data_IF_941798981572
#
_entry.id   IF_941798981572
#
_cell.length_a   1.000
_cell.length_b   1.000
_cell.length_c   1.000
_cell.angle_alpha   90.00
_cell.angle_beta   90.00
_cell.angle_gamma   90.00
#
_symmetry.space_group_name_H-M   'P 1'
#
loop_
_entity.id
_entity.type
_entity.pdbx_description
1 polymer ?
#
# COMPACT_ATOMS: atom_id res chain seq x y z
N UNK A 1 -12.37 -32.67 31.13
CA UNK A 1 -11.83 -31.29 31.05
C UNK A 1 -11.54 -30.66 29.95
N UNK A 2 -12.07 -29.69 29.30
CA UNK A 2 -11.36 -29.31 28.12
C UNK A 2 -10.21 -28.08 28.41
N UNK A 3 -9.31 -28.47 28.22
CA UNK A 3 -8.05 -27.46 28.22
C UNK A 3 -8.42 -26.19 26.80
N UNK A 4 -9.31 -25.67 26.07
CA UNK A 4 -9.21 -24.22 25.34
C UNK A 4 -8.20 -24.05 25.50
N UNK A 5 -7.11 -23.50 23.85
CA UNK A 5 -6.14 -22.93 24.09
C UNK A 5 -6.19 -21.27 24.21
N UNK A 6 -5.11 -20.89 24.36
CA UNK A 6 -4.85 -19.17 24.43
C UNK A 6 -5.58 -18.30 25.62
N UNK A 7 -5.15 -18.69 26.57
CA UNK A 7 -5.53 -17.74 27.68
C UNK A 7 -4.26 -16.74 28.01
N UNK A 8 -3.36 -17.18 27.45
CA UNK A 8 -1.77 -16.61 27.49
C UNK A 8 -1.53 -15.03 27.37
N UNK A 9 -2.88 -14.47 26.20
CA UNK A 9 -2.51 -12.96 25.83
C UNK A 9 -3.88 -12.30 26.61
N UNK A 10 -4.65 -12.72 27.33
CA UNK A 10 -5.16 -11.83 28.58
C UNK A 10 -4.60 -11.24 29.12
N UNK A 11 -3.26 -12.47 29.82
CA UNK A 11 -2.63 -11.65 31.01
C UNK A 11 -1.45 -10.98 30.55
N UNK A 12 -1.29 -10.17 29.24
CA UNK A 12 -0.27 -9.32 28.78
C UNK A 12 -1.07 -7.94 29.19
N UNK A 13 -2.58 -7.91 29.14
CA UNK A 13 -3.25 -6.70 29.50
C UNK A 13 -3.28 -6.19 31.16
N UNK A 14 -3.31 -7.11 32.04
CA UNK A 14 -2.87 -6.95 33.84
C UNK A 14 -2.00 -6.26 34.24
N UNK A 15 -0.89 -5.79 33.62
CA UNK A 15 0.39 -5.64 34.23
C UNK A 15 0.06 -3.73 34.26
N UNK A 16 -1.31 -3.59 34.00
CA UNK A 16 -1.18 -1.84 34.20
C UNK A 16 -2.54 -1.60 34.84
N UNK A 17 -2.18 -2.18 36.22
CA UNK A 17 -3.64 -2.06 36.86
C UNK A 17 -2.90 -1.55 38.21
N UNK A 18 -2.28 -1.07 38.49
CA UNK A 18 -1.48 -0.49 40.63
C UNK A 18 -1.15 0.85 40.59
N UNK A 19 -2.27 1.43 41.66
CA UNK A 19 -1.52 2.72 41.86
C UNK A 19 -2.08 3.94 41.65
N UNK A 20 -2.61 4.49 42.17
CA UNK A 20 -3.18 5.78 42.24
C UNK A 20 -2.70 7.14 41.58
N UNK A 21 -3.78 8.17 41.48
CA UNK A 21 -4.05 9.22 41.22
C UNK A 21 -3.11 9.94 41.14
N UNK A 22 -2.06 10.71 40.07
CA UNK A 22 -1.18 11.85 40.50
C UNK A 22 -1.25 12.57 39.18
N UNK A 23 -2.07 13.55 39.04
CA UNK A 23 -1.69 14.43 38.18
C UNK A 23 -0.60 14.99 37.96
N UNK A 24 0.16 14.64 36.46
CA UNK A 24 1.45 15.31 36.33
C UNK A 24 1.53 15.12 34.94
N UNK A 25 2.04 16.02 34.25
CA UNK A 25 1.89 16.36 32.58
C UNK A 25 3.75 15.56 32.80
N UNK A 26 3.25 14.10 31.76
CA UNK A 26 4.71 13.29 31.35
C UNK A 26 4.18 12.48 30.58
N UNK A 27 4.67 12.63 28.98
CA UNK A 27 4.24 11.77 27.86
C UNK A 27 5.35 11.07 28.37
N UNK A 28 4.86 9.45 28.32
CA UNK A 28 5.84 8.33 28.70
C UNK A 28 6.16 8.29 27.60
N UNK A 29 7.89 8.68 27.86
CA UNK A 29 9.18 8.16 27.20
C UNK A 29 8.93 6.26 27.01
N UNK A 30 9.29 6.19 25.68
CA UNK A 30 8.95 4.64 25.61
C UNK A 30 9.53 3.73 26.35
N UNK A 31 8.31 2.70 27.10
CA UNK A 31 8.69 1.96 28.47
C UNK A 31 9.03 0.69 27.16
N UNK A 32 10.35 -0.25 27.67
CA UNK A 32 10.76 -1.29 27.31
C UNK A 32 9.76 -2.39 26.92
N UNK A 33 9.61 -2.96 25.98
CA UNK A 33 9.14 -4.30 25.80
C UNK A 33 7.80 -4.01 24.15
N UNK A 34 7.93 -3.28 23.79
CA UNK A 34 7.28 -3.18 22.73
C UNK A 34 7.06 -4.56 21.62
N UNK A 35 6.33 -5.42 21.56
CA UNK A 35 5.79 -6.93 20.99
C UNK A 35 6.41 -5.50 19.39
N UNK A 36 7.05 -6.74 18.67
CA UNK A 36 6.38 -6.24 17.16
C UNK A 36 5.62 -5.28 16.63
N UNK A 37 6.15 -4.02 15.67
CA UNK A 37 4.93 -2.76 15.39
C UNK A 37 3.64 -4.02 14.73
N UNK A 38 2.58 -3.43 15.10
CA UNK A 38 1.37 -4.37 14.46
C UNK A 38 1.31 -3.59 13.44
N UNK A 39 1.53 -4.15 12.26
CA UNK A 39 1.54 -3.60 10.67
C UNK A 39 0.36 -4.13 10.34
N UNK A 40 -0.06 -3.88 9.14
CA UNK A 40 -1.05 -4.29 8.31
C UNK A 40 -0.53 -3.88 6.79
N UNK A 41 -0.19 -5.17 6.52
CA UNK A 41 0.14 -5.17 4.93
C UNK A 41 -0.87 -5.14 3.84
N UNK A 42 -0.59 -4.42 3.08
CA UNK A 42 -1.36 -4.82 1.50
C UNK A 42 -0.80 -4.34 0.30
N UNK A 43 -1.06 -5.07 -0.51
CA UNK A 43 -0.33 -4.85 -1.56
C UNK A 43 -1.22 -4.97 -2.99
N UNK A 44 -1.12 -4.22 -3.98
CA UNK A 44 -1.81 -4.79 -5.21
C UNK A 44 -0.45 -5.13 -6.24
N UNK A 45 -0.36 -5.87 -7.74
CA UNK A 45 0.41 -5.99 -8.22
C UNK A 45 -0.21 -6.77 -9.91
N UNK A 46 0.37 -5.91 -10.75
CA UNK A 46 0.32 -6.09 -11.70
C UNK A 46 1.38 -6.82 -12.57
N UNK A 47 0.59 -8.10 -13.31
CA UNK A 47 2.18 -8.68 -14.03
C UNK A 47 1.46 -8.97 -15.60
N UNK A 48 2.49 -8.83 -16.24
CA UNK A 48 2.17 -9.57 -17.55
C UNK A 48 3.26 -10.49 -17.51
N UNK A 49 2.23 -12.12 -18.29
CA UNK A 49 3.05 -13.09 -18.24
C UNK A 49 2.19 -13.61 -20.07
N UNK A 50 3.38 -14.71 -20.74
CA UNK A 50 2.57 -15.32 -22.14
C UNK A 50 1.42 -15.69 -21.85
N UNK A 51 0.80 -16.89 -20.96
CA UNK A 51 -0.58 -16.89 -20.33
C UNK A 51 -0.64 -17.24 -18.47
N UNK A 52 -1.51 -16.18 -18.85
CA UNK A 52 -2.21 -15.89 -17.25
C UNK A 52 -2.79 -16.65 -16.65
N UNK A 53 -2.96 -17.72 -17.20
CA UNK A 53 -3.67 -19.32 -16.05
C UNK A 53 -3.03 -19.91 -15.64
N UNK A 54 -1.32 -20.31 -16.71
CA UNK A 54 -0.28 -20.76 -15.78
C UNK A 54 0.40 -20.04 -14.93
N UNK A 55 0.56 -18.98 -15.25
CA UNK A 55 1.46 -17.92 -14.22
C UNK A 55 0.78 -17.91 -12.76
N UNK A 56 -0.53 -18.24 -12.92
CA UNK A 56 -1.70 -17.64 -12.18
C UNK A 56 -1.54 -19.26 -11.12
N UNK A 57 -1.42 -20.71 -11.94
CA UNK A 57 -0.99 -21.90 -10.91
C UNK A 57 0.51 -21.60 -10.44
N UNK A 58 1.74 -20.92 -11.03
CA UNK A 58 3.13 -20.66 -10.27
C UNK A 58 2.97 -19.79 -9.14
N UNK A 59 2.21 -18.72 -9.31
CA UNK A 59 2.19 -18.13 -8.12
C UNK A 59 1.39 -18.48 -7.18
N UNK A 60 0.22 -19.27 -7.58
CA UNK A 60 0.28 -20.22 -5.73
C UNK A 60 0.88 -21.03 -5.19
N UNK A 61 1.70 -21.96 -6.16
CA UNK A 61 2.24 -22.47 -5.59
C UNK A 61 3.60 -21.61 -4.90
N UNK A 62 4.08 -20.62 -5.71
CA UNK A 62 5.39 -19.85 -4.43
C UNK A 62 4.69 -19.41 -3.45
N UNK A 63 3.79 -19.03 -3.38
CA UNK A 63 3.12 -18.44 -2.15
C UNK A 63 2.49 -19.07 -1.58
N UNK A 64 2.19 -20.75 -1.60
CA UNK A 64 1.99 -21.62 -0.56
C UNK A 64 3.14 -22.65 -0.01
N UNK A 65 4.26 -22.35 -0.78
CA UNK A 65 5.60 -22.60 0.04
C UNK A 65 6.04 -22.12 1.03
N UNK A 66 5.51 -21.12 0.91
CA UNK A 66 6.05 -19.89 2.40
C UNK A 66 4.98 -19.59 2.95
N UNK A 67 3.20 -20.42 3.21
CA UNK A 67 2.73 -20.17 4.20
C UNK A 67 1.22 -19.57 3.24
N UNK A 68 1.67 -18.77 2.83
CA UNK A 68 0.40 -18.41 1.92
C UNK A 68 -0.66 -18.81 1.53
N UNK A 69 -1.84 -18.32 1.72
CA UNK A 69 -2.80 -19.24 1.07
C UNK A 69 -3.91 -18.31 -0.20
N UNK A 70 -4.37 -19.24 -1.02
CA UNK A 70 -5.39 -18.56 -1.97
C UNK A 70 -6.93 -18.48 -1.26
N UNK A 71 -7.15 -17.17 -1.14
CA UNK A 71 -8.68 -16.96 -0.68
C UNK A 71 -9.32 -16.86 -1.73
N UNK A 72 -9.45 -16.01 -3.14
CA UNK A 72 -9.96 -16.25 -4.57
C UNK A 72 -9.35 -16.28 -5.66
N UNK A 73 -9.63 -16.73 -6.67
CA UNK A 73 -9.64 -16.52 -7.88
C UNK A 73 -10.30 -16.71 -9.25
N UNK A 74 -10.16 -15.56 -10.12
CA UNK A 74 -10.82 -15.57 -10.66
C UNK A 74 -10.35 -15.25 -12.40
N UNK A 75 -10.67 -16.21 -13.49
CA UNK A 75 -10.46 -16.11 -14.72
C UNK A 75 -11.33 -15.71 -15.53
N UNK A 76 -10.19 -15.05 -16.66
CA UNK A 76 -11.18 -14.06 -17.61
C UNK A 76 -11.02 -14.32 -18.96
N UNK A 77 -11.59 -15.15 -19.55
CA UNK A 77 -11.65 -15.95 -21.13
C UNK A 77 -9.79 -16.35 -21.19
N UNK A 78 -8.83 -16.36 -20.28
CA UNK A 78 -7.49 -16.50 -20.49
C UNK A 78 -7.01 -15.75 -20.66
N UNK A 79 -7.32 -14.59 -21.00
CA UNK A 79 -6.97 -12.88 -21.36
C UNK A 79 -6.83 -12.65 -19.25
N UNK A 80 -6.97 -12.43 -18.59
CA UNK A 80 -6.58 -12.08 -17.45
C UNK A 80 -7.06 -12.53 -16.03
N UNK A 81 -6.19 -13.03 -15.58
CA UNK A 81 -6.27 -13.77 -13.77
C UNK A 81 -5.98 -13.15 -12.85
N UNK A 82 -7.28 -12.77 -12.13
CA UNK A 82 -7.03 -12.19 -10.48
C UNK A 82 -7.20 -13.21 -9.82
N UNK A 83 -5.99 -12.93 -8.67
CA UNK A 83 -5.75 -13.95 -7.45
C UNK A 83 -5.82 -12.99 -6.15
N UNK A 84 -6.51 -13.51 -5.05
CA UNK A 84 -6.51 -12.67 -4.07
C UNK A 84 -6.39 -13.54 -2.70
N UNK A 85 -4.92 -12.87 -2.28
CA UNK A 85 -4.06 -13.85 -1.48
C UNK A 85 -3.79 -13.41 -0.08
N UNK A 86 -3.72 -14.55 0.41
CA UNK A 86 -3.52 -13.94 2.36
C UNK A 86 -2.08 -14.62 2.20
N UNK A 87 -1.47 -13.35 2.72
CA UNK A 87 0.04 -13.79 2.79
C UNK A 87 0.58 -13.57 4.32
N UNK A 88 1.01 -14.29 5.43
CA UNK A 88 1.58 -14.53 6.19
C UNK A 88 2.46 -12.82 6.71
N UNK A 89 2.47 -11.49 7.69
CA UNK A 89 2.79 -10.57 7.43
C UNK A 89 4.69 -10.97 7.63
N UNK A 90 4.72 -11.71 8.24
CA UNK A 90 6.16 -12.32 8.46
C UNK A 90 6.70 -12.10 7.33
N UNK A 91 6.67 -12.99 6.11
CA UNK A 91 6.48 -13.23 4.87
C UNK A 91 6.55 -12.69 3.61
N UNK A 92 5.15 -12.14 3.99
CA UNK A 92 4.87 -10.69 3.03
C UNK A 92 5.73 -10.07 2.04
N UNK A 93 6.98 -9.56 2.37
CA UNK A 93 7.76 -9.03 1.57
C UNK A 93 8.42 -10.39 0.25
N UNK A 94 8.97 -11.46 1.09
CA UNK A 94 9.71 -12.42 0.42
C UNK A 94 8.49 -13.24 -0.61
N UNK A 95 7.58 -13.34 -0.20
CA UNK A 95 6.40 -13.64 -0.77
C UNK A 95 6.13 -12.79 -1.84
N UNK A 96 6.23 -12.18 -1.84
CA UNK A 96 5.84 -10.56 -2.67
C UNK A 96 6.79 -10.87 -3.89
N UNK A 97 8.03 -10.40 -3.54
CA UNK A 97 9.63 -10.57 -4.21
C UNK A 97 9.66 -11.94 -4.97
N UNK A 98 8.84 -13.54 -4.48
CA UNK A 98 9.31 -14.51 -5.40
C UNK A 98 7.57 -14.32 -6.17
N UNK A 99 6.75 -13.80 -6.18
CA UNK A 99 5.85 -13.89 -7.46
C UNK A 99 6.15 -12.92 -8.16
N UNK A 100 6.96 -11.77 -8.47
CA UNK A 100 7.74 -11.06 -9.36
C UNK A 100 8.49 -11.91 -10.23
N UNK A 101 8.66 -13.25 -9.72
CA UNK A 101 9.50 -13.75 -11.04
C UNK A 101 8.60 -14.86 -11.98
N UNK A 102 7.28 -14.70 -11.68
CA UNK A 102 6.15 -15.50 -12.41
C UNK A 102 5.80 -14.78 -13.70
N UNK A 103 6.77 -13.39 -13.94
CA UNK A 103 6.02 -12.88 -14.87
C UNK A 103 6.62 -10.90 -15.11
N UNK A 104 6.78 -10.36 -16.01
CA UNK A 104 7.31 -9.05 -16.00
C UNK A 104 5.81 -7.78 -15.13
N UNK A 105 6.30 -7.36 -14.51
CA UNK A 105 5.77 -6.73 -13.09
C UNK A 105 5.77 -5.32 -14.16
N UNK A 106 4.43 -4.73 -14.34
CA UNK A 106 3.67 -3.75 -14.83
C UNK A 106 3.74 -2.59 -13.80
N UNK A 107 3.23 -3.03 -12.85
CA UNK A 107 2.51 -2.23 -11.83
C UNK A 107 2.85 -2.90 -9.95
N UNK A 108 3.54 -2.00 -9.13
CA UNK A 108 3.79 -2.70 -7.97
C UNK A 108 3.00 -1.37 -7.00
N UNK A 109 2.20 -1.71 -5.95
CA UNK A 109 1.90 -0.76 -5.04
C UNK A 109 2.34 -1.88 -3.62
N UNK A 110 2.30 -1.33 -2.78
CA UNK A 110 2.72 -1.87 -1.09
C UNK A 110 2.27 -0.63 -0.17
N UNK A 111 1.64 -0.96 0.65
CA UNK A 111 0.87 -0.24 1.55
C UNK A 111 1.40 -1.26 2.92
N UNK A 112 1.79 -0.56 3.85
CA UNK A 112 2.63 -0.56 5.56
C UNK A 112 1.68 0.65 6.11
N UNK A 113 0.66 0.21 6.82
CA UNK A 113 0.23 0.56 8.19
C UNK A 113 0.62 0.80 9.30
N UNK A 114 1.35 1.22 10.40
CA UNK A 114 1.38 1.25 11.56
C UNK A 114 -0.29 1.40 12.22
N UNK A 115 -0.71 -0.43 12.83
CA UNK A 115 -1.96 0.13 13.87
C UNK A 115 -1.74 0.10 15.26
N UNK A 116 -0.91 0.23 15.64
CA UNK A 116 -0.66 -0.05 17.62
C UNK A 116 -1.51 0.78 18.01
N UNK A 117 -1.66 2.70 18.08
CA UNK A 117 -2.53 2.74 18.26
C UNK A 117 -3.92 2.62 18.35
N UNK A 118 -4.22 2.62 16.83
CA UNK A 118 -6.45 2.29 16.66
C UNK A 118 -5.86 0.67 17.17
N UNK A 119 -5.46 -0.46 18.00
CA UNK A 119 -5.69 -1.51 18.49
C UNK A 119 -5.39 -1.30 19.85
N UNK A 120 -4.69 0.11 20.15
CA UNK A 120 -4.88 0.17 22.00
C UNK A 120 -6.09 1.13 21.94
N UNK A 121 -6.78 1.74 21.66
CA UNK A 121 -8.01 2.49 21.54
C UNK A 121 -9.14 1.39 21.30
N UNK A 122 -9.08 0.46 20.21
CA UNK A 122 -10.15 -0.30 20.52
C UNK A 122 -10.06 -1.32 21.53
N UNK A 123 -9.21 -2.01 22.08
CA UNK A 123 -8.59 -2.63 23.28
C UNK A 123 -9.72 -1.87 24.60
N UNK A 124 -9.35 -0.47 24.68
CA UNK A 124 -9.51 0.31 25.31
C UNK A 124 -11.43 0.67 25.42
N UNK A 125 -11.69 0.71 24.45
CA UNK A 125 -12.90 0.84 23.71
C UNK A 125 -13.51 -0.55 24.37
N UNK A 126 -13.36 -1.54 24.01
CA UNK A 126 -13.79 -3.03 24.78
C UNK A 126 -13.61 -3.12 26.23
N UNK A 127 -12.66 -2.63 26.67
CA UNK A 127 -12.64 -2.57 28.38
C UNK A 127 -13.43 -1.47 29.08
N UNK A 128 -13.92 -0.24 28.18
CA UNK A 128 -15.28 0.30 28.75
C UNK A 128 -16.36 -0.39 28.50
N UNK A 129 -16.59 -1.01 27.24
CA UNK A 129 -17.83 -1.82 27.29
C UNK A 129 -18.28 -3.03 28.47
N UNK A 130 -17.31 -3.82 28.59
CA UNK A 130 -17.41 -5.06 29.52
C UNK A 130 -17.35 -4.19 31.28
N UNK A 131 -16.78 -2.94 31.37
CA UNK A 131 -17.18 -2.39 32.83
C UNK A 131 -18.76 -1.93 32.96
N UNK A 132 -19.02 -1.34 31.66
CA UNK A 132 -20.35 -1.13 31.51
C UNK A 132 -21.46 -1.72 31.61
N UNK A 133 -21.41 -3.09 30.99
CA UNK A 133 -22.32 -4.63 31.50
C UNK A 133 -21.77 -5.01 32.91
N UNK A 134 -20.88 -4.84 33.46
CA UNK A 134 -20.41 -5.41 34.66
C UNK A 134 -21.60 -4.47 36.13
N UNK A 135 -21.13 -3.07 35.63
CA UNK A 135 -22.45 -2.46 36.68
C UNK A 135 -23.50 -2.67 36.70
N UNK A 136 -24.80 -2.67 34.88
CA UNK A 136 -25.45 -3.31 35.02
C UNK A 136 -26.21 -3.99 35.26
N UNK A 137 -25.27 -5.13 35.71
CA UNK A 137 -25.50 -7.03 36.25
C UNK A 137 -25.38 -6.71 37.68
N UNK A 138 -24.56 -5.89 38.21
CA UNK A 138 -24.20 -5.44 39.94
C UNK A 138 -25.74 -4.84 40.33
N UNK A 139 -26.61 -4.06 39.46
CA UNK A 139 -27.64 -3.24 39.54
C UNK A 139 -28.86 -4.14 39.17
N UNK A 140 -28.66 -4.72 38.47
CA UNK A 140 -29.73 -5.91 38.23
C UNK A 140 -29.62 -7.27 39.46
N UNK A 141 -28.93 -7.52 40.15
CA UNK A 141 -28.51 -8.12 41.46
C UNK A 141 -29.04 -7.55 42.62
N UNK A 142 -29.09 -5.91 42.67
CA UNK A 142 -29.75 -5.54 43.78
C UNK A 142 -31.01 -4.88 43.85
N UNK A 143 -32.05 -4.32 42.60
CA UNK A 143 -33.28 -4.35 42.24
C UNK A 143 -34.03 -5.32 42.95
N UNK A 144 -35.01 -5.09 43.66
CA UNK A 144 -36.18 -5.82 44.28
C UNK A 144 -37.46 -6.25 43.37
N UNK A 145 -37.34 -4.61 42.46
CA UNK A 145 -38.87 -4.51 41.66
C UNK A 145 -38.51 -4.69 40.03
N UNK A 146 -39.70 -5.53 39.60
CA UNK A 146 -39.96 -6.35 38.69
C UNK A 146 -40.19 -5.49 36.94
N UNK A 147 -40.32 -3.85 37.12
CA UNK A 147 -40.33 -3.38 36.04
C UNK A 147 -39.08 -2.56 35.91
N UNK A 148 -38.30 -1.95 37.07
CA UNK A 148 -36.80 -1.58 36.65
C UNK A 148 -35.59 -2.85 36.36
N UNK A 149 -36.29 -4.02 36.97
CA UNK A 149 -35.66 -5.36 36.47
C UNK A 149 -35.41 -5.43 34.84
N UNK A 150 -36.59 -5.12 34.47
CA UNK A 150 -36.83 -5.57 32.75
C UNK A 150 -35.93 -4.27 32.02
N UNK A 151 -35.88 -2.56 32.58
CA UNK A 151 -35.02 -1.84 32.02
C UNK A 151 -33.62 -1.60 31.97
N UNK A 152 -33.33 -2.55 33.26
CA UNK A 152 -31.70 -2.71 33.06
C UNK A 152 -31.39 -4.15 32.48
N UNK A 153 -32.33 -4.85 32.12
CA UNK A 153 -31.96 -6.42 31.11
C UNK A 153 -32.15 -6.02 30.09
N UNK A 154 -32.97 -4.81 29.09
CA UNK A 154 -33.13 -4.12 27.96
C UNK A 154 -31.35 -3.37 27.56
N UNK A 155 -30.95 -2.83 28.63
CA UNK A 155 -29.21 -1.82 28.87
C UNK A 155 -28.66 -2.86 28.54
N UNK A 156 -28.97 -4.49 29.37
CA UNK A 156 -27.74 -5.10 29.30
C UNK A 156 -28.09 -5.69 28.14
N UNK A 157 -28.57 -6.27 27.66
CA UNK A 157 -28.92 -6.94 26.29
C UNK A 157 -27.81 -5.76 25.22
N UNK A 158 -28.30 -4.35 25.37
CA UNK A 158 -28.23 -3.67 24.16
C UNK A 158 -26.04 -3.17 24.84
N UNK A 159 -26.01 -3.34 25.67
CA UNK A 159 -24.84 -3.49 26.40
C UNK A 159 -23.53 -4.43 26.49
N UNK A 160 -24.28 -5.80 25.87
CA UNK A 160 -23.66 -6.92 25.35
C UNK A 160 -23.48 -7.09 23.94
N UNK A 161 -24.48 -6.32 23.28
CA UNK A 161 -23.95 -6.62 21.96
C UNK A 161 -23.13 -5.40 21.46
N UNK A 162 -22.93 -4.64 22.06
CA UNK A 162 -21.47 -3.51 21.81
C UNK A 162 -20.74 -3.82 22.31
N UNK A 163 -20.36 -5.44 23.42
CA UNK A 163 -18.85 -6.13 23.84
C UNK A 163 -18.97 -6.72 22.72
N UNK A 164 -20.05 -7.38 21.90
CA UNK A 164 -19.81 -8.65 20.91
C UNK A 164 -18.83 -7.94 19.96
N UNK A 165 -19.55 -6.94 20.06
CA UNK A 165 -19.36 -5.84 18.16
C UNK A 165 -18.02 -5.10 18.39
N UNK A 166 -17.30 -4.69 19.73
CA UNK A 166 -16.18 -4.25 20.38
C UNK A 166 -14.88 -5.43 19.83
N UNK A 167 -15.96 -6.74 20.56
CA UNK A 167 -14.81 -7.94 20.35
C UNK A 167 -14.21 -8.33 18.96
N UNK A 168 -15.53 -8.39 18.45
CA UNK A 168 -15.28 -8.54 16.66
C UNK A 168 -14.14 -7.84 16.03
N UNK A 169 -13.97 -6.12 16.56
CA UNK A 169 -13.30 -5.22 15.78
C UNK A 169 -11.60 -5.75 16.18
N UNK A 170 -11.62 -5.91 17.28
CA UNK A 170 -10.43 -6.54 17.86
C UNK A 170 -9.65 -7.85 17.26
N UNK A 171 -10.49 -8.80 17.04
CA UNK A 171 -10.06 -10.18 16.17
C UNK A 171 -9.59 -9.60 14.77
N UNK A 172 -10.85 -8.78 14.18
CA UNK A 172 -10.46 -8.24 12.42
C UNK A 172 -9.23 -7.30 12.63
N UNK A 173 -8.89 -6.74 13.36
CA UNK A 173 -7.34 -5.93 13.18
C UNK A 173 -6.10 -7.18 13.50
N UNK A 174 -6.51 -8.14 14.43
CA UNK A 174 -5.35 -9.47 14.55
C UNK A 174 -5.46 -10.33 13.79
N UNK A 175 -6.36 -10.54 12.45
CA UNK A 175 -6.52 -10.92 11.64
C UNK A 175 -5.74 -10.50 10.22
N UNK A 176 -5.85 -9.36 10.37
CA UNK A 176 -5.10 -8.25 9.47
C UNK A 176 -3.34 -7.91 9.78
N UNK A 177 -3.26 -8.34 11.31
CA UNK A 177 -1.88 -8.12 11.20
C UNK A 177 -0.38 -9.05 11.28
N UNK A 178 -1.86 -10.68 11.14
CA UNK A 178 -1.70 -11.88 10.97
C UNK A 178 -1.48 -11.97 9.58
N UNK A 179 -1.83 -11.74 8.64
CA UNK A 179 -2.31 -12.01 6.94
C UNK A 179 -2.56 -10.38 6.95
N UNK A 180 -1.58 -10.54 5.70
CA UNK A 180 -1.43 -9.02 4.51
C UNK A 180 -2.30 -9.66 3.92
N UNK A 181 -2.81 -8.94 2.73
CA UNK A 181 -3.73 -8.87 1.50
C UNK A 181 -2.92 -8.46 0.69
N UNK A 182 -2.86 -9.60 -0.38
CA UNK A 182 -1.94 -9.29 -1.63
C UNK A 182 -3.36 -9.59 -2.63
N UNK A 183 -3.37 -8.77 -3.89
CA UNK A 183 -4.28 -8.71 -5.01
C UNK A 183 -3.39 -8.70 -6.04
N UNK A 184 -3.33 -10.05 -6.91
CA UNK A 184 -2.50 -10.39 -7.85
C UNK A 184 -3.22 -10.05 -8.98
N UNK A 185 -2.89 -9.08 -10.38
CA UNK A 185 -3.41 -9.02 -11.43
C UNK A 185 -2.29 -9.71 -12.89
N UNK A 186 -3.34 -10.29 -13.42
CA UNK A 186 -2.35 -11.38 -14.14
C UNK A 186 -2.93 -11.01 -15.84
N UNK A 187 -2.00 -10.58 -16.35
CA UNK A 187 -2.46 -9.87 -18.08
C UNK A 187 -1.77 -11.05 -18.58
N UNK A 188 -1.99 -11.84 -20.02
CA UNK A 188 -1.66 -11.93 -20.79
C UNK A 188 -1.01 -11.50 -21.95
N UNK A 189 0.30 -11.50 -22.51
CA UNK A 189 1.03 -10.65 -23.27
C UNK A 189 0.06 -10.87 -24.51
N UNK A 190 -0.34 -9.57 -25.61
CA UNK A 190 -0.56 -9.47 -26.33
C UNK A 190 0.41 -10.10 -27.52
N UNK A 191 0.01 -11.34 -28.21
CA UNK A 191 0.53 -11.65 -29.41
C UNK A 191 1.58 -11.22 -30.11
N UNK A 192 1.55 -10.08 -30.39
CA UNK A 192 2.38 -8.99 -31.41
C UNK A 192 3.21 -7.95 -30.73
N UNK A 193 3.48 -8.05 -29.43
CA UNK A 193 4.75 -6.58 -28.86
C UNK A 193 6.07 -7.72 -29.60
N UNK A 194 6.58 -6.66 -30.80
CA UNK A 194 7.90 -6.07 -31.41
C UNK A 194 8.63 -6.26 -30.12
N UNK A 195 9.58 -7.07 -30.04
CA UNK A 195 10.47 -6.05 -28.64
C UNK A 195 11.25 -5.11 -28.90
N UNK A 196 10.75 -3.92 -28.35
CA UNK A 196 11.75 -2.78 -28.76
C UNK A 196 12.54 -2.72 -27.77
N UNK A 197 13.50 -2.89 -28.56
CA UNK A 197 14.83 -2.61 -27.69
C UNK A 197 15.41 -1.25 -27.39
N UNK A 198 15.33 -0.94 -26.50
CA UNK A 198 15.81 0.27 -25.75
C UNK A 198 17.38 0.02 -25.96
N UNK A 199 18.33 1.70 -25.77
CA UNK A 199 19.70 1.49 -26.44
C UNK A 199 20.74 0.71 -25.44
N UNK A 200 19.82 0.38 -24.29
CA UNK A 200 21.14 -0.77 -23.89
C UNK A 200 20.86 -2.19 -24.01
N UNK A 201 20.07 -2.75 -25.01
CA UNK A 201 19.27 -3.72 -25.15
C UNK A 201 20.28 -4.60 -25.89
N UNK A 202 21.06 -3.69 -26.93
CA UNK A 202 21.95 -4.76 -27.46
C UNK A 202 23.33 -5.27 -27.44
N UNK A 203 23.72 -4.99 -26.19
CA UNK A 203 25.24 -5.57 -25.73
C UNK A 203 24.58 -6.49 -25.25
N UNK A 204 23.31 -7.96 -25.39
CA UNK A 204 23.75 -8.93 -24.29
C UNK A 204 23.58 -10.39 -25.43
N UNK A 205 23.44 -10.03 -26.72
CA UNK A 205 23.17 -11.30 -27.51
C UNK A 205 24.50 -11.67 -28.09
N UNK A 206 25.47 -11.06 -27.39
CA UNK A 206 26.88 -11.81 -28.31
C UNK A 206 28.14 -11.77 -27.80
N UNK A 207 28.31 -11.98 -26.37
CA UNK A 207 29.82 -12.35 -26.06
C UNK A 207 29.83 -13.03 -24.71
N UNK A 208 29.25 -14.22 -25.30
CA UNK A 208 29.74 -15.43 -23.92
C UNK A 208 30.85 -16.43 -24.43
N UNK A 209 32.30 -15.36 -24.59
CA UNK A 209 33.61 -15.91 -25.03
C UNK A 209 34.42 -15.49 -24.22
N UNK A 210 34.73 -15.82 -22.53
CA UNK A 210 36.21 -15.65 -21.86
C UNK A 210 36.59 -14.59 -20.61
N UNK A 211 36.52 -15.07 -19.58
CA UNK A 211 37.05 -14.56 -18.56
C UNK A 211 38.17 -13.66 -18.56
N UNK A 212 38.48 -12.60 -17.65
CA UNK A 212 39.70 -12.42 -17.33
C UNK A 212 41.27 -12.05 -17.59
N UNK A 213 41.20 -10.90 -17.85
CA UNK A 213 42.69 -10.24 -17.89
C UNK A 213 42.74 -8.24 -18.64
N UNK A 214 42.55 -7.44 -17.69
CA UNK A 214 42.78 -5.93 -18.16
C UNK A 214 43.09 -5.30 -17.27
N UNK A 215 43.33 -5.33 -16.08
CA UNK A 215 43.77 -4.28 -15.28
C UNK A 215 45.04 -4.22 -14.76
N UNK A 216 46.53 -4.41 -15.47
CA UNK A 216 47.71 -4.23 -15.35
C UNK A 216 48.02 -2.96 -16.04
N UNK A 217 48.00 -1.54 -15.83
CA UNK A 217 49.01 -0.80 -16.10
C UNK A 217 49.54 0.10 -15.26
N UNK A 218 50.49 0.36 -14.75
CA UNK A 218 51.49 0.61 -14.07
C UNK A 218 52.49 2.10 -14.55
N UNK A 219 52.72 3.35 -14.14
CA UNK A 219 53.02 4.34 -13.83
C UNK A 219 54.15 4.81 -15.28
N UNK A 220 54.26 5.76 -15.34
CA UNK A 220 54.64 6.85 -16.13
C UNK A 220 54.54 7.36 -17.16
N UNK A 221 54.48 8.83 -17.79
CA UNK A 221 55.11 9.73 -17.21
C UNK A 221 54.38 10.96 -17.93
N UNK A 222 54.50 12.37 -17.09
CA UNK A 222 54.11 13.37 -17.27
C UNK A 222 55.28 14.30 -18.61
N UNK A 223 54.35 15.49 -19.49
CA UNK A 223 54.98 16.68 -19.41
C UNK A 223 54.29 17.68 -18.77
N UNK A 224 54.82 18.92 -18.62
CA UNK A 224 54.25 20.24 -18.20
C UNK A 224 53.98 20.65 -19.45
N UNK A 225 52.88 21.38 -19.31
CA UNK A 225 52.61 22.50 -20.31
C UNK A 225 51.26 23.02 -20.56
N UNK A 226 51.45 24.60 -20.09
CA UNK A 226 50.42 25.33 -20.03
C UNK A 226 49.06 25.13 -20.09
N UNK A 227 48.51 25.68 -18.92
CA UNK A 227 47.45 26.35 -19.16
C UNK A 227 46.87 27.89 -19.64
N UNK A 228 45.61 28.25 -20.17
CA UNK A 228 44.79 28.44 -19.03
C UNK A 228 43.31 28.18 -19.57
N UNK A 229 42.55 28.25 -18.39
CA UNK A 229 41.53 28.70 -18.17
C UNK A 229 39.91 28.48 -19.05
N UNK A 230 39.13 27.46 -18.53
CA UNK A 230 37.76 27.19 -18.76
C UNK A 230 36.86 26.72 -18.04
N UNK A 231 36.33 28.10 -17.24
CA UNK A 231 35.51 27.43 -16.03
C UNK A 231 34.40 26.97 -17.06
N UNK A 232 33.69 25.66 -16.16
CA UNK A 232 32.05 24.95 -16.20
C UNK A 232 31.81 25.62 -15.04
N UNK A 233 30.84 26.56 -15.18
CA UNK A 233 29.98 27.64 -14.08
C UNK A 233 28.55 26.12 -13.92
N UNK A 234 28.43 26.08 -12.59
CA UNK A 234 27.15 25.14 -12.71
C UNK A 234 25.78 26.24 -13.22
N UNK A 235 25.07 25.36 -13.68
CA UNK A 235 23.97 26.38 -14.19
C UNK A 235 22.90 26.98 -12.37
N UNK A 236 22.40 27.85 -12.74
CA UNK A 236 21.67 28.62 -11.69
C UNK A 236 19.91 28.38 -11.67
N UNK A 237 19.42 27.68 -10.32
CA UNK A 237 18.27 27.77 -10.25
C UNK A 237 17.93 28.75 -10.44
N UNK A 238 16.76 28.80 -10.92
CA UNK A 238 15.74 29.75 -11.20
C UNK A 238 15.00 30.22 -9.76
N UNK A 239 14.80 31.21 -9.33
CA UNK A 239 14.23 31.80 -8.03
C UNK A 239 12.69 31.53 -8.29
N UNK A 240 11.79 31.45 -7.02
CA UNK A 240 10.38 31.23 -7.27
C UNK A 240 10.01 32.55 -7.14
N UNK A 241 9.59 33.52 -8.06
CA UNK A 241 8.47 34.58 -8.27
C UNK A 241 7.34 34.59 -9.13
N UNK A 242 6.01 34.87 -8.66
CA UNK A 242 4.74 35.40 -9.32
C UNK A 242 4.83 36.48 -9.27
N UNK A 243 4.84 36.95 -10.94
CA UNK A 243 4.51 38.70 -11.17
C UNK A 243 3.42 37.99 -12.53
N UNK A 244 2.45 38.54 -12.40
CA UNK A 244 1.20 38.28 -13.31
C UNK A 244 1.81 39.27 -14.31
N UNK A 245 1.42 39.15 -15.96
CA UNK A 245 -0.05 39.92 -16.62
C UNK A 245 0.28 39.72 -18.25
N UNK A 246 -0.71 39.15 -18.52
CA UNK A 246 -1.25 39.15 -20.18
C UNK A 246 -0.28 38.58 -20.97
N UNK A 247 -0.60 37.42 -21.22
CA UNK A 247 -0.68 36.65 -22.67
C UNK A 247 -0.82 35.49 -22.16
N UNK A 248 -1.81 34.95 -22.38
CA UNK A 248 -2.39 33.70 -22.55
C UNK A 248 -1.87 32.51 -23.09
N UNK A 249 -0.70 32.33 -22.14
CA UNK A 249 0.52 31.04 -22.71
C UNK A 249 -0.17 29.56 -23.21
N UNK A 250 -0.03 29.52 -24.57
CA UNK A 250 -1.08 27.90 -24.86
C UNK A 250 -0.25 26.65 -24.15
N UNK A 251 -0.63 26.54 -23.27
CA UNK A 251 -0.16 25.59 -22.41
C UNK A 251 -0.22 24.02 -23.16
N UNK A 252 0.68 23.03 -23.85
CA UNK A 252 0.67 22.04 -24.39
C UNK A 252 1.08 21.02 -22.90
N UNK A 253 0.53 19.83 -22.95
CA UNK A 253 0.61 19.10 -22.04
C UNK A 253 0.85 17.61 -23.02
N UNK A 254 1.80 16.88 -22.90
CA UNK A 254 2.20 15.04 -23.40
C UNK A 254 1.48 14.28 -22.24
N UNK A 255 0.14 13.86 -22.73
CA UNK A 255 -0.43 13.42 -21.61
C UNK A 255 0.38 11.67 -21.20
N UNK A 256 0.40 11.47 -19.74
CA UNK A 256 1.48 10.24 -19.43
C UNK A 256 0.64 9.18 -19.20
N UNK A 257 1.35 7.70 -18.80
CA UNK A 257 0.95 7.14 -19.01
C UNK A 257 -0.14 6.61 -17.42
N UNK A 258 -1.49 6.54 -17.70
CA UNK A 258 -2.58 6.35 -16.64
C UNK A 258 -3.21 7.74 -16.72
N UNK A 259 -3.00 9.15 -17.00
CA UNK A 259 -3.71 10.30 -17.50
C UNK A 259 -4.84 10.21 -18.15
N UNK A 260 -5.97 10.60 -17.58
CA UNK A 260 -7.39 10.53 -18.01
C UNK A 260 -7.51 12.01 -18.22
N UNK A 261 -8.46 12.48 -18.87
CA UNK A 261 -8.77 13.40 -19.00
C UNK A 261 -9.93 14.42 -17.84
N UNK A 262 -10.23 13.35 -16.75
CA UNK A 262 -10.78 13.98 -15.57
C UNK A 262 -9.59 14.11 -14.97
N UNK A 263 -8.74 13.26 -15.13
CA UNK A 263 -7.24 13.46 -14.16
C UNK A 263 -6.51 14.82 -14.47
N UNK A 264 -6.52 15.33 -15.49
CA UNK A 264 -6.22 15.87 -16.35
C UNK A 264 -6.16 17.71 -16.12
N UNK A 265 -7.45 17.54 -15.98
CA UNK A 265 -8.54 18.55 -15.86
C UNK A 265 -8.69 19.12 -14.29
N UNK A 266 -8.18 17.81 -13.44
CA UNK A 266 -7.99 18.28 -11.70
C UNK A 266 -6.83 18.79 -11.56
N UNK A 267 -5.91 18.58 -12.40
CA UNK A 267 -4.35 18.62 -12.34
C UNK A 267 -4.03 20.43 -12.61
N UNK A 268 -4.90 20.70 -13.60
CA UNK A 268 -4.90 21.93 -14.48
C UNK A 268 -6.18 23.08 -14.03
N UNK A 269 -7.02 22.55 -13.10
CA UNK A 269 -7.94 23.17 -12.65
C UNK A 269 -8.85 23.28 -14.18
N UNK A 270 -9.53 23.00 -14.57
CA UNK A 270 -10.06 23.02 -15.81
C UNK A 270 -11.24 21.70 -16.05
N UNK A 271 -12.26 22.44 -16.68
CA UNK A 271 -13.66 20.98 -16.81
C UNK A 271 -13.58 20.09 -17.73
N UNK A 272 -13.62 19.06 -17.65
CA UNK A 272 -13.09 17.77 -18.97
C UNK A 272 -14.14 18.61 -20.05
N UNK A 273 -15.74 19.65 -20.05
CA UNK A 273 -15.75 20.06 -21.55
C UNK A 273 -15.15 21.45 -22.24
N UNK A 274 -14.36 21.96 -20.83
CA UNK A 274 -13.53 22.57 -21.40
C UNK A 274 -12.06 22.81 -22.44
N UNK A 275 -11.20 21.34 -21.96
CA UNK A 275 -10.20 20.22 -22.33
C UNK A 275 -11.02 19.88 -23.58
N UNK A 276 -12.10 19.36 -23.54
CA UNK A 276 -12.88 18.76 -24.68
C UNK A 276 -12.77 19.96 -26.01
N UNK A 277 -13.71 21.23 -25.30
CA UNK A 277 -13.67 22.35 -26.70
C UNK A 277 -12.35 22.54 -27.25
N UNK A 278 -11.39 22.52 -26.01
CA UNK A 278 -9.86 23.36 -26.99
C UNK A 278 -9.08 22.35 -27.42
N UNK A 279 -9.88 20.75 -27.34
CA UNK A 279 -8.82 19.89 -28.11
C UNK A 279 -10.17 19.27 -28.95
N UNK A 280 -10.44 19.78 -30.47
CA UNK A 280 -11.58 19.10 -31.45
C UNK A 280 -11.04 17.55 -32.02
N UNK A 281 -9.80 17.65 -32.24
CA UNK A 281 -8.97 16.31 -32.49
C UNK A 281 -8.98 15.14 -31.80
N UNK A 282 -9.03 15.34 -30.21
CA UNK A 282 -9.29 13.97 -29.43
C UNK A 282 -10.69 13.81 -29.64
N UNK A 283 -11.57 14.53 -29.98
CA UNK A 283 -12.97 13.72 -30.89
C UNK A 283 -13.87 13.09 -29.90
N UNK A 284 -13.19 13.35 -28.37
CA UNK A 284 -14.50 12.57 -27.30
C UNK A 284 -14.31 11.46 -27.20
N UNK A 285 -13.11 11.01 -27.50
CA UNK A 285 -12.68 9.75 -27.01
C UNK A 285 -11.69 9.87 -25.61
N UNK A 286 -11.15 9.16 -25.49
CA UNK A 286 -9.87 9.17 -24.10
C UNK A 286 -8.74 9.72 -24.61
N UNK A 287 -7.53 9.87 -24.00
CA UNK A 287 -6.20 10.63 -24.46
C UNK A 287 -5.79 9.23 -23.98
N UNK A 288 -4.37 9.18 -25.12
CA UNK A 288 -3.21 8.14 -25.05
C UNK A 288 -2.06 8.89 -24.54
N UNK A 289 -1.26 7.90 -23.87
CA UNK A 289 -0.53 7.99 -23.27
C UNK A 289 1.08 8.80 -24.62
N UNK A 290 1.80 9.43 -24.45
CA UNK A 290 2.69 10.46 -25.63
C UNK A 290 1.65 11.49 -26.75
N UNK A 291 0.02 11.92 -26.49
CA UNK A 291 -0.15 12.14 -26.99
C UNK A 291 -0.27 14.26 -26.25
N UNK A 292 -0.21 14.64 -27.37
CA UNK A 292 0.10 15.98 -26.85
C UNK A 292 -1.62 16.87 -27.27
N UNK A 293 -1.78 17.54 -25.96
CA UNK A 293 -3.19 17.72 -26.01
C UNK A 293 -2.89 19.16 -25.16
N UNK A 294 -4.03 20.68 -25.62
CA UNK A 294 -3.85 21.79 -25.58
C UNK A 294 -4.66 22.02 -23.88
N UNK A 295 -4.05 22.95 -23.13
CA UNK A 295 -4.87 23.41 -21.56
C UNK A 295 -5.41 24.42 -21.75
N UNK A 296 -6.91 24.50 -22.10
CA UNK A 296 -7.11 26.18 -22.12
C UNK A 296 -6.70 26.74 -20.68
N UNK A 297 -6.61 28.48 -20.51
CA UNK A 297 -5.96 28.52 -19.23
C UNK A 297 -7.68 28.61 -18.09
N UNK A 298 -7.59 28.38 -16.73
CA UNK A 298 -8.44 28.19 -16.05
C UNK A 298 -9.22 29.29 -16.14
N UNK A 299 -10.58 29.19 -16.05
CA UNK A 299 -11.03 30.43 -15.74
C UNK A 299 -11.55 30.34 -14.10
#
# INVERSE_FOLDING_TARGET
MKTGPNRAWLLCLAAWAGGGFAMANAQPAGTAGDPLPRRIWTASMTLEADHSARAATRAIALAELRGGRVENRTDNDGARTTLHLLLPAREFMDILAALETVGTVVARQVENQDVSDSCAEAAAHLNGQIARRDRLRALLDRTAAAADALAVEAELNQAQAGVDSAEARLQSYKFRIDWGKAVLDIHSAPANRKPILGPLGYLFKGLSWTVGKLFVIRDGETPRGSAPAAAWTEPPLPPPDQTASGDSERLNYVVQEGDTLAGIGRLFVVTIDDLRRANPSVGGRDVFPGETIFIPPAE
#
